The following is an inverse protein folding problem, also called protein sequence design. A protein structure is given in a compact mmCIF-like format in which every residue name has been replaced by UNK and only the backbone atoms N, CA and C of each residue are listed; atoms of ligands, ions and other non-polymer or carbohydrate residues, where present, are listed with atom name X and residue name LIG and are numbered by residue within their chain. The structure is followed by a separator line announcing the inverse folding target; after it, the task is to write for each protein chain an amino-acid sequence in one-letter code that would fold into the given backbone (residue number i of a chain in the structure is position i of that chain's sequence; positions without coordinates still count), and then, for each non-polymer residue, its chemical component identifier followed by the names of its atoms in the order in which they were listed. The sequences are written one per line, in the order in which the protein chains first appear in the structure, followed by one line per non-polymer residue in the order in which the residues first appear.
data_IF_290144043506
#
_entry.id   IF_290144043506
#
_cell.length_a   1.000
_cell.length_b   1.000
_cell.length_c   1.000
_cell.angle_alpha   90.00
_cell.angle_beta   90.00
_cell.angle_gamma   90.00
#
_symmetry.space_group_name_H-M   'P 1'
#
loop_
_entity.id
_entity.type
_entity.pdbx_description
1 polymer ?
#
# COMPACT_ATOMS: atom_id res chain seq x y z
N UNK A 1 -34.17 -12.88 -15.75
CA UNK A 1 -33.80 -12.50 -14.48
C UNK A 1 -32.03 -12.58 -14.68
N UNK A 2 -31.29 -11.40 -14.57
CA UNK A 2 -30.21 -11.32 -15.12
C UNK A 2 -28.49 -12.10 -14.84
N UNK A 3 -28.21 -13.59 -15.74
CA UNK A 3 -26.88 -13.54 -15.21
C UNK A 3 -25.83 -13.17 -15.14
N UNK A 4 -25.35 -12.53 -13.98
CA UNK A 4 -24.34 -12.61 -14.06
C UNK A 4 -23.25 -13.60 -13.85
N UNK A 5 -22.40 -14.24 -15.16
CA UNK A 5 -21.32 -15.12 -14.55
C UNK A 5 -19.90 -14.66 -14.13
N UNK A 6 -19.50 -14.15 -12.97
CA UNK A 6 -18.66 -13.07 -13.08
C UNK A 6 -17.82 -13.62 -11.49
N UNK A 7 -17.08 -14.56 -12.28
CA UNK A 7 -15.98 -15.37 -11.65
C UNK A 7 -15.52 -14.97 -10.10
N UNK A 8 -16.45 -15.41 -8.99
CA UNK A 8 -16.41 -14.88 -7.39
C UNK A 8 -14.96 -14.77 -6.77
N UNK A 9 -14.23 -15.76 -7.13
CA UNK A 9 -12.74 -16.15 -6.18
C UNK A 9 -11.75 -14.57 -6.32
N UNK A 10 -11.68 -14.23 -7.43
CA UNK A 10 -10.59 -13.23 -7.30
C UNK A 10 -11.36 -11.81 -7.67
N UNK A 11 -12.43 -10.93 -7.46
CA UNK A 11 -12.81 -10.31 -7.05
C UNK A 11 -13.00 -9.84 -5.77
N UNK A 12 -13.60 -10.93 -4.89
CA UNK A 12 -13.78 -11.04 -3.73
C UNK A 12 -12.74 -10.30 -2.53
N UNK A 13 -11.41 -10.50 -2.90
CA UNK A 13 -10.68 -10.24 -1.77
C UNK A 13 -10.71 -8.83 -2.09
N UNK A 14 -10.96 -7.98 -3.32
CA UNK A 14 -10.75 -6.38 -3.50
C UNK A 14 -12.26 -6.36 -2.84
N UNK A 15 -13.16 -6.49 -3.00
CA UNK A 15 -14.53 -6.41 -2.44
C UNK A 15 -14.69 -6.26 -0.92
N UNK A 16 -14.09 -7.60 -0.18
CA UNK A 16 -13.93 -7.23 1.29
C UNK A 16 -12.86 -6.24 1.82
N UNK A 17 -11.65 -5.68 1.17
CA UNK A 17 -10.72 -4.85 1.54
C UNK A 17 -11.33 -3.64 1.38
N UNK A 18 -12.28 -3.50 0.42
CA UNK A 18 -13.71 -2.13 0.25
C UNK A 18 -13.56 -1.90 0.78
N UNK A 19 -14.83 -2.64 1.27
CA UNK A 19 -15.90 -2.07 1.71
C UNK A 19 -15.03 -2.07 3.18
N UNK A 20 -14.05 -2.92 4.00
CA UNK A 20 -13.29 -2.86 5.23
C UNK A 20 -12.89 -1.62 5.53
N UNK A 21 -11.93 -0.81 4.61
CA UNK A 21 -11.47 0.51 4.93
C UNK A 21 -12.71 1.51 4.30
N UNK A 22 -13.30 1.48 3.87
CA UNK A 22 -14.91 2.70 3.75
C UNK A 22 -15.29 2.52 4.95
N UNK A 23 -15.06 1.78 5.88
CA UNK A 23 -16.28 1.74 7.36
C UNK A 23 -15.26 2.40 8.45
N UNK A 24 -13.48 2.09 8.11
CA UNK A 24 -12.54 2.86 8.87
C UNK A 24 -12.38 4.40 8.68
N UNK A 25 -12.78 4.70 7.15
CA UNK A 25 -12.71 6.30 6.80
C UNK A 25 -13.79 6.93 7.46
N UNK A 26 -15.16 5.96 7.20
CA UNK A 26 -16.43 6.88 7.49
C UNK A 26 -16.27 6.83 9.08
N UNK A 27 -15.70 5.92 10.11
CA UNK A 27 -15.76 6.19 11.70
C UNK A 27 -14.44 7.44 11.61
N UNK A 28 -13.90 7.87 10.71
CA UNK A 28 -12.68 9.01 11.11
C UNK A 28 -11.36 8.11 11.18
N UNK A 29 -11.60 6.96 12.12
CA UNK A 29 -9.56 6.08 12.41
C UNK A 29 -9.04 6.67 11.40
N UNK A 30 -9.20 6.55 10.01
CA UNK A 30 -8.04 6.87 9.22
C UNK A 30 -8.25 7.68 8.28
N UNK A 31 -7.53 8.46 7.75
CA UNK A 31 -7.59 9.16 6.36
C UNK A 31 -6.83 8.42 5.49
N UNK A 32 -7.57 8.74 4.31
CA UNK A 32 -7.08 8.19 2.69
C UNK A 32 -6.35 9.39 1.73
N UNK A 33 -5.11 9.29 1.58
CA UNK A 33 -4.38 10.15 1.11
C UNK A 33 -3.82 9.62 -0.05
N UNK A 34 -3.26 9.95 -1.21
CA UNK A 34 -2.74 9.65 -2.26
C UNK A 34 -1.25 9.79 -1.96
N UNK A 35 0.08 9.19 -2.18
CA UNK A 35 0.95 9.03 -2.04
C UNK A 35 2.02 8.31 -3.30
N UNK A 36 2.47 8.98 -3.94
CA UNK A 36 3.63 8.72 -5.12
C UNK A 36 4.70 7.35 -4.97
N UNK A 37 4.62 6.62 -5.52
CA UNK A 37 5.30 5.36 -5.57
C UNK A 37 6.59 5.90 -4.88
N UNK A 38 6.81 6.76 -5.65
CA UNK A 38 8.86 7.35 -5.34
C UNK A 38 8.91 7.94 -3.86
N UNK A 39 7.45 8.45 -3.44
CA UNK A 39 7.79 9.09 -1.84
C UNK A 39 7.41 7.75 -0.75
N UNK A 40 7.12 6.62 -1.53
CA UNK A 40 6.30 5.66 -0.63
C UNK A 40 6.95 4.82 0.30
N UNK A 41 7.60 4.92 1.49
CA UNK A 41 8.37 4.82 1.96
C UNK A 41 8.26 3.72 2.72
N UNK A 42 6.83 2.99 2.84
CA UNK A 42 6.44 1.81 3.45
C UNK A 42 6.65 0.76 1.82
N UNK A 43 7.17 1.54 0.82
CA UNK A 43 7.44 0.12 -0.14
C UNK A 43 8.95 -0.58 0.56
N UNK A 44 9.56 0.28 0.79
CA UNK A 44 11.20 -1.06 2.00
C UNK A 44 10.29 -1.58 2.42
N UNK A 45 9.46 -1.98 3.49
CA UNK A 45 9.33 -2.87 4.29
C UNK A 45 8.29 -3.99 3.79
N UNK A 46 7.38 -3.30 2.36
CA UNK A 46 6.47 -4.21 1.69
C UNK A 46 6.90 -5.25 0.51
N UNK A 47 8.03 -4.32 -0.13
CA UNK A 47 8.71 -4.58 -1.41
C UNK A 47 10.16 -4.68 -1.05
N UNK A 48 10.67 -5.44 -1.71
CA UNK A 48 12.21 -5.29 -1.93
C UNK A 48 12.29 -4.47 -3.32
N UNK A 49 12.97 -3.74 -3.18
CA UNK A 49 12.94 -2.49 -4.14
C UNK A 49 14.22 -2.36 -4.84
N UNK A 50 14.08 -2.02 -6.50
CA UNK A 50 15.72 -2.01 -7.16
C UNK A 50 16.94 -0.95 -6.07
N UNK A 51 18.03 -1.54 -6.28
CA UNK A 51 19.09 -0.87 -5.00
C UNK A 51 19.17 0.32 -5.53
N UNK A 52 18.98 1.38 -6.51
CA UNK A 52 18.96 2.59 -6.55
C UNK A 52 18.04 2.86 -5.51
N UNK A 53 16.77 2.87 -5.51
CA UNK A 53 15.22 3.13 -5.03
C UNK A 53 15.15 2.87 -3.47
N UNK A 54 16.23 1.09 -3.31
CA UNK A 54 16.21 1.47 -2.17
C UNK A 54 17.22 2.81 -1.19
N UNK A 55 18.05 2.78 -1.72
CA UNK A 55 18.99 3.82 -1.00
C UNK A 55 18.48 4.85 -0.74
N UNK A 56 17.32 5.53 -1.93
CA UNK A 56 16.96 6.87 -1.92
C UNK A 56 15.90 6.55 -0.41
N UNK A 57 14.98 5.99 -0.42
CA UNK A 57 13.98 4.93 0.69
C UNK A 57 14.93 5.09 2.04
N UNK A 58 15.62 4.54 2.10
CA UNK A 58 17.04 3.87 3.35
C UNK A 58 17.47 5.62 3.47
N UNK A 59 17.59 6.47 2.84
CA UNK A 59 18.17 8.16 3.05
C UNK A 59 17.11 8.95 3.81
N UNK A 60 15.91 8.59 3.26
CA UNK A 60 14.80 9.15 3.38
C UNK A 60 14.16 8.74 5.12
N UNK A 61 14.60 7.50 5.54
CA UNK A 61 14.39 7.09 6.62
C UNK A 61 15.21 7.06 7.86
N UNK A 62 16.21 7.85 7.21
CA UNK A 62 17.64 8.47 8.21
C UNK A 62 18.45 6.98 9.06
N UNK A 63 18.03 5.90 7.40
CA UNK A 63 19.34 5.05 8.27
C UNK A 63 20.07 4.95 7.48
N UNK A 64 21.19 5.64 8.10
CA UNK A 64 22.95 5.63 7.57
C UNK A 64 23.85 4.40 8.15
N UNK A 65 24.35 4.42 6.98
CA UNK A 65 25.26 3.08 7.36
C UNK A 65 26.25 3.91 8.20
N UNK A 66 26.87 3.98 9.56
CA UNK A 66 27.71 3.97 11.08
C UNK A 66 29.20 3.91 9.89
N UNK A 67 29.72 5.10 9.72
CA UNK A 67 30.95 5.63 9.37
C UNK A 67 31.39 5.60 10.40
N UNK A 68 32.48 4.49 11.04
CA UNK A 68 33.65 4.27 12.39
C UNK A 68 35.01 5.01 11.41
#
# INVERSE_FOLDING_TARGET
MTKKPVNHGRAKHIDIKYHHIRDVVKRSDVTLEYCETTTMLADIMTKGPPGPRHKDLTAALGIHACSH
#
